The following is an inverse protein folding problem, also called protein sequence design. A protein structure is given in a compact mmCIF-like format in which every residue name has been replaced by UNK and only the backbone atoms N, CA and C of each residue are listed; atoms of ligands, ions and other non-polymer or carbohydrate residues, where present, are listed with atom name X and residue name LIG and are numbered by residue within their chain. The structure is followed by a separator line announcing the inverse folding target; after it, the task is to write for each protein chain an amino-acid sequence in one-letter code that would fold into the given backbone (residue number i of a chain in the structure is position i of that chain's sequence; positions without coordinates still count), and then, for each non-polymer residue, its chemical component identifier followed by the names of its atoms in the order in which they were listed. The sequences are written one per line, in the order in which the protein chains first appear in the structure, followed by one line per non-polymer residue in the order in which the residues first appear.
data_IF_398992138946
#
_entry.id   IF_398992138946
#
_cell.length_a   1.000
_cell.length_b   1.000
_cell.length_c   1.000
_cell.angle_alpha   90.00
_cell.angle_beta   90.00
_cell.angle_gamma   90.00
#
_symmetry.space_group_name_H-M   'P 1'
#
loop_
_entity.id
_entity.type
_entity.pdbx_description
1 polymer ?
#
# COMPACT_ATOMS: atom_id res chain seq x y z
N UNK A 1 -1.57 22.56 -3.69
CA UNK A 1 -0.88 21.48 -2.56
C UNK A 1 0.70 21.89 -2.88
N UNK A 2 1.65 21.88 -2.12
CA UNK A 2 3.13 22.25 -1.99
C UNK A 2 3.32 20.93 -1.58
N UNK A 3 4.21 19.80 -2.07
CA UNK A 3 4.71 18.51 -1.85
C UNK A 3 6.17 18.86 -1.87
N UNK A 4 6.77 17.80 -1.00
CA UNK A 4 7.99 17.24 -0.82
C UNK A 4 8.25 16.43 -1.66
N UNK A 5 9.03 15.61 -2.50
CA UNK A 5 8.84 13.77 -2.89
C UNK A 5 10.37 13.52 -2.52
N UNK A 6 10.00 12.35 -1.91
CA UNK A 6 11.37 11.48 -1.26
C UNK A 6 11.65 10.63 -2.58
N UNK A 7 12.38 9.66 -2.60
CA UNK A 7 12.44 8.51 -4.14
C UNK A 7 12.45 9.30 -5.58
N UNK A 8 12.75 10.44 -5.64
CA UNK A 8 12.12 11.12 -6.43
C UNK A 8 13.01 10.50 -8.05
N UNK A 9 14.49 10.21 -7.75
CA UNK A 9 14.54 9.84 -9.21
C UNK A 9 14.39 7.85 -9.37
N UNK A 10 13.77 7.15 -8.25
CA UNK A 10 12.94 6.04 -8.57
C UNK A 10 11.60 6.17 -9.04
N UNK A 11 11.40 4.90 -9.56
CA UNK A 11 10.45 4.82 -10.91
C UNK A 11 8.94 5.38 -10.16
N UNK A 12 8.23 4.84 -8.83
CA UNK A 12 7.39 5.29 -8.44
C UNK A 12 7.67 6.96 -8.08
N UNK A 13 8.76 7.71 -7.80
CA UNK A 13 8.66 9.37 -8.10
C UNK A 13 8.78 9.91 -9.56
N UNK A 14 9.04 9.02 -10.11
CA UNK A 14 9.24 9.94 -11.41
C UNK A 14 7.42 9.72 -12.26
N UNK A 15 6.89 8.94 -11.80
CA UNK A 15 5.65 9.09 -11.93
C UNK A 15 5.03 9.73 -11.36
N UNK A 16 5.13 10.29 -9.86
CA UNK A 16 4.37 11.07 -8.73
C UNK A 16 4.72 12.31 -9.36
N UNK A 17 6.23 12.53 -9.79
CA UNK A 17 6.56 13.74 -10.15
C UNK A 17 5.96 14.01 -11.83
N UNK A 18 5.39 13.38 -12.70
CA UNK A 18 4.74 13.68 -13.57
C UNK A 18 3.39 14.00 -13.33
N UNK A 19 2.81 13.60 -11.85
CA UNK A 19 1.24 13.80 -12.12
C UNK A 19 1.49 15.55 -11.33
N UNK A 20 1.96 15.17 -10.32
CA UNK A 20 2.14 16.63 -9.93
C UNK A 20 2.71 17.95 -10.02
N UNK A 21 4.07 17.90 -10.85
CA UNK A 21 4.32 18.87 -11.70
C UNK A 21 4.74 19.87 -10.76
N UNK A 22 3.80 21.43 -11.10
CA UNK A 22 4.21 22.41 -10.64
C UNK A 22 3.97 22.42 -8.60
N UNK A 23 3.10 21.37 -8.43
CA UNK A 23 3.08 21.35 -7.02
C UNK A 23 4.28 20.87 -6.31
N UNK A 24 5.14 20.13 -7.05
CA UNK A 24 6.90 19.77 -6.52
C UNK A 24 7.74 20.62 -5.87
N UNK A 25 7.89 21.01 -4.83
CA UNK A 25 8.64 22.22 -4.22
C UNK A 25 10.27 21.80 -3.92
N UNK A 26 10.36 20.47 -3.74
CA UNK A 26 11.36 20.22 -3.39
C UNK A 26 11.42 18.08 -3.48
N UNK A 27 12.69 17.99 -4.24
CA UNK A 27 13.27 16.45 -4.35
C UNK A 27 14.34 16.48 -3.49
N UNK A 28 14.11 14.59 -3.14
CA UNK A 28 15.29 13.90 -2.19
C UNK A 28 15.61 12.78 -2.84
N UNK A 29 16.89 12.40 -3.45
CA UNK A 29 16.88 11.03 -3.61
C UNK A 29 18.44 10.30 -3.17
N UNK A 30 18.23 9.27 -2.79
CA UNK A 30 19.60 8.84 -2.12
C UNK A 30 21.05 8.38 -3.40
N UNK A 31 20.57 8.48 -4.80
CA UNK A 31 21.34 8.20 -5.02
C UNK A 31 22.15 9.98 -6.29
N UNK A 32 21.11 11.03 -5.73
CA UNK A 32 21.91 11.98 -6.03
C UNK A 32 22.07 12.85 -7.35
N UNK A 33 21.36 11.61 -7.92
CA UNK A 33 21.20 11.93 -9.54
C UNK A 33 20.68 13.16 -10.47
N UNK A 34 21.52 13.67 -11.32
CA UNK A 34 20.39 15.19 -11.77
C UNK A 34 20.71 16.31 -11.06
N UNK A 35 21.41 15.96 -10.15
CA UNK A 35 21.66 17.05 -8.91
C UNK A 35 20.37 17.20 -7.94
N UNK A 36 20.08 16.41 -7.72
CA UNK A 36 18.46 15.96 -7.02
C UNK A 36 19.45 15.87 -5.24
N UNK A 37 18.90 16.54 -4.35
CA UNK A 37 19.69 16.44 -2.78
C UNK A 37 19.24 14.81 -2.65
N UNK A 38 20.45 14.65 -2.11
CA UNK A 38 20.60 13.38 -1.26
C UNK A 38 19.46 13.05 0.08
N UNK A 39 19.77 14.02 0.63
CA UNK A 39 19.31 14.08 1.94
C UNK A 39 18.07 15.32 2.58
N UNK A 40 17.99 15.83 3.86
CA UNK A 40 17.02 16.68 4.14
C UNK A 40 17.64 17.77 4.29
N UNK A 41 19.43 17.64 5.09
CA UNK A 41 20.19 18.60 5.00
C UNK A 41 20.39 19.25 3.80
N UNK A 42 20.76 18.83 2.54
CA UNK A 42 21.41 19.04 1.41
C UNK A 42 19.85 19.76 0.90
N UNK A 43 18.89 19.35 1.02
CA UNK A 43 17.36 20.22 0.13
C UNK A 43 17.29 21.50 1.22
N UNK A 44 17.82 21.52 2.17
CA UNK A 44 17.23 22.99 3.65
C UNK A 44 16.64 22.87 3.82
N UNK A 45 15.63 23.95 4.77
CA UNK A 45 14.38 23.67 5.04
C UNK A 45 13.21 24.23 3.85
N UNK A 46 12.02 24.14 3.38
CA UNK A 46 11.21 24.31 1.94
C UNK A 46 9.61 24.08 2.92
N UNK A 47 9.22 25.02 2.68
CA UNK A 47 8.12 25.15 3.36
C UNK A 47 7.03 24.34 2.22
N UNK A 48 6.49 22.97 2.92
CA UNK A 48 5.34 22.08 2.17
C UNK A 48 4.86 21.79 2.80
N UNK A 49 3.25 21.54 2.20
CA UNK A 49 1.95 20.95 3.07
C UNK A 49 2.65 19.74 3.25
N UNK A 50 2.99 18.85 2.09
CA UNK A 50 3.37 17.16 2.34
C UNK A 50 4.31 16.93 1.90
N UNK A 51 4.87 15.56 2.31
CA UNK A 51 5.85 15.39 2.05
C UNK A 51 5.86 13.86 1.61
N UNK A 52 5.75 13.26 0.61
CA UNK A 52 5.42 12.33 -0.37
C UNK A 52 6.54 10.84 0.11
N UNK A 53 6.59 9.95 0.38
CA UNK A 53 7.50 9.03 0.91
C UNK A 53 7.68 7.36 -0.28
N UNK A 54 8.61 7.10 -1.34
CA UNK A 54 8.35 6.23 -2.30
C UNK A 54 9.57 6.21 -2.27
N UNK A 55 11.00 5.75 -1.61
CA UNK A 55 12.19 5.73 -1.48
C UNK A 55 12.44 3.98 -1.31
N UNK A 56 13.58 4.11 -0.25
CA UNK A 56 13.69 3.11 0.85
C UNK A 56 12.92 3.18 2.12
N UNK A 57 12.60 2.07 2.52
CA UNK A 57 12.40 1.95 4.05
C UNK A 57 13.17 2.49 5.33
N UNK A 58 14.53 2.35 4.93
CA UNK A 58 15.94 2.86 5.98
C UNK A 58 15.44 4.48 5.90
N UNK A 59 14.99 5.10 4.98
CA UNK A 59 15.05 6.54 4.97
C UNK A 59 13.47 7.01 5.75
N UNK A 60 12.82 6.40 6.24
CA UNK A 60 11.78 6.49 7.19
C UNK A 60 11.99 7.87 8.19
N UNK A 61 12.90 7.19 8.58
CA UNK A 61 13.28 8.23 10.43
C UNK A 61 13.93 9.72 9.39
N UNK A 62 14.55 9.90 8.57
CA UNK A 62 14.77 10.98 8.11
C UNK A 62 13.30 11.56 7.57
N UNK A 63 12.90 11.23 6.86
CA UNK A 63 11.37 11.61 6.25
C UNK A 63 10.35 12.30 7.27
N UNK A 64 10.43 11.29 8.18
CA UNK A 64 9.42 12.35 9.03
C UNK A 64 9.84 12.89 10.64
N UNK A 65 11.36 13.03 10.49
CA UNK A 65 12.00 13.78 11.27
C UNK A 65 11.86 15.64 10.08
N UNK A 66 11.92 15.03 8.93
CA UNK A 66 11.99 16.52 8.34
C UNK A 66 9.96 16.87 8.50
N UNK A 67 9.14 16.12 7.92
CA UNK A 67 8.49 16.83 7.71
C UNK A 67 7.61 16.90 9.22
N UNK A 68 7.75 16.97 10.19
CA UNK A 68 7.76 17.19 11.92
C UNK A 68 8.05 18.71 11.62
N UNK A 69 9.62 19.12 11.32
CA UNK A 69 10.67 19.93 11.17
C UNK A 69 9.66 21.00 10.76
N UNK A 70 8.79 20.91 9.45
CA UNK A 70 8.65 21.85 8.81
C UNK A 70 7.04 22.00 8.94
N UNK A 71 6.29 21.43 9.82
CA UNK A 71 4.73 20.78 9.94
C UNK A 71 3.85 20.50 9.09
N UNK A 72 4.59 19.71 8.11
CA UNK A 72 3.80 18.80 6.56
C UNK A 72 3.65 17.82 7.18
N UNK A 73 2.39 17.37 6.52
CA UNK A 73 2.03 15.80 6.23
C UNK A 73 2.92 14.55 5.74
N UNK A 74 2.81 13.66 6.58
CA UNK A 74 3.79 12.60 5.58
C UNK A 74 3.04 11.64 5.53
N UNK A 75 3.42 11.21 3.94
CA UNK A 75 2.23 9.95 3.05
C UNK A 75 3.39 8.82 3.03
N UNK A 76 3.45 7.68 3.20
CA UNK A 76 4.29 6.78 3.70
C UNK A 76 4.14 5.20 2.09
N UNK A 77 4.63 5.78 1.56
CA UNK A 77 4.39 4.89 0.11
C UNK A 77 5.12 3.55 0.14
N UNK A 78 6.38 3.79 1.01
CA UNK A 78 7.44 2.77 0.72
C UNK A 78 7.66 1.62 1.92
N UNK A 79 7.53 0.75 1.20
CA UNK A 79 7.41 -0.85 2.35
C UNK A 79 8.26 -1.68 3.03
N UNK A 80 8.26 -2.40 3.23
CA UNK A 80 9.16 -3.19 3.82
C UNK A 80 9.90 -2.93 5.21
N UNK A 81 9.22 -2.25 5.51
CA UNK A 81 9.01 -0.70 7.11
C UNK A 81 9.73 -2.47 8.28
N UNK A 82 10.66 -2.15 9.02
CA UNK A 82 10.69 -3.26 10.02
C UNK A 82 9.73 -2.52 11.00
N UNK A 83 9.81 -3.73 12.25
CA UNK A 83 8.78 -3.18 13.72
C UNK A 83 9.07 -1.86 13.90
N UNK A 84 10.43 -1.70 14.41
CA UNK A 84 11.25 -0.76 15.07
C UNK A 84 10.55 0.94 13.80
N UNK A 85 10.55 0.49 12.78
CA UNK A 85 10.46 1.66 11.51
C UNK A 85 8.95 1.89 11.36
N UNK A 86 8.14 0.65 11.99
CA UNK A 86 6.46 1.14 12.07
C UNK A 86 6.19 2.10 13.18
N UNK A 87 7.33 1.78 14.47
CA UNK A 87 6.67 1.68 15.48
C UNK A 87 7.00 3.52 15.53
N UNK A 88 7.93 3.92 14.47
CA UNK A 88 8.42 5.55 14.25
C UNK A 88 6.87 6.29 13.83
N UNK A 89 7.18 5.59 12.59
CA UNK A 89 5.71 5.87 11.97
C UNK A 89 3.92 6.38 12.96
N UNK A 90 4.12 5.10 13.87
CA UNK A 90 3.07 5.20 15.33
C UNK A 90 3.53 6.32 15.85
N UNK A 91 4.69 6.82 16.07
CA UNK A 91 5.09 7.81 16.98
C UNK A 91 4.79 9.54 16.18
N UNK A 92 5.37 9.54 15.41
CA UNK A 92 5.14 10.55 14.55
C UNK A 92 3.60 10.94 14.53
N UNK A 93 2.79 10.02 14.24
CA UNK A 93 1.84 10.24 13.95
C UNK A 93 0.72 10.95 15.55
N UNK A 94 1.59 11.08 16.21
CA UNK A 94 1.04 11.70 17.57
C UNK A 94 1.07 13.40 17.35
N UNK A 95 2.05 13.48 15.98
CA UNK A 95 2.54 15.09 16.45
C UNK A 95 2.01 15.56 15.01
N UNK A 96 1.84 14.87 13.62
CA UNK A 96 1.60 15.04 12.33
C UNK A 96 0.69 14.69 11.72
N UNK A 97 -0.14 14.63 10.57
CA UNK A 97 -1.06 13.69 9.88
C UNK A 97 0.01 12.54 9.32
N UNK A 98 -0.07 11.49 9.57
CA UNK A 98 0.48 10.51 8.87
C UNK A 98 -0.65 9.46 8.18
N UNK A 99 -0.02 9.50 6.92
CA UNK A 99 -0.64 8.36 6.00
C UNK A 99 0.44 7.41 5.55
N UNK A 100 -0.04 6.19 5.89
CA UNK A 100 0.56 4.79 6.06
C UNK A 100 -0.11 3.24 4.93
N UNK A 101 0.51 3.08 4.65
CA UNK A 101 0.11 1.98 3.65
C UNK A 101 0.95 1.10 2.42
N UNK A 102 1.08 -0.37 2.65
CA UNK A 102 1.68 -0.93 1.83
C UNK A 102 1.38 -1.15 -0.09
N UNK A 103 0.34 -0.64 0.18
CA UNK A 103 -0.08 -0.63 -1.16
C UNK A 103 -1.00 0.43 -1.02
N UNK A 104 -0.79 1.69 -2.51
CA UNK A 104 -1.59 2.94 -2.42
C UNK A 104 -2.33 2.68 -3.72
N UNK A 105 -3.07 1.26 -4.33
CA UNK A 105 -3.77 1.59 -5.20
C UNK A 105 -5.89 1.66 -3.80
N UNK A 106 -6.10 2.19 -4.62
CA UNK A 106 -7.48 2.47 -3.85
C UNK A 106 -8.31 0.92 -4.54
N UNK A 107 -8.66 0.99 -6.31
CA UNK A 107 -8.56 -0.17 -6.03
C UNK A 107 -8.51 -1.53 -5.40
N UNK A 108 -7.35 -1.99 -4.93
CA UNK A 108 -7.33 -2.77 -3.97
C UNK A 108 -7.88 -2.62 -2.40
N UNK A 109 -7.78 -1.52 -2.49
CA UNK A 109 -8.76 -0.90 -0.73
C UNK A 109 -9.89 -1.38 -0.72
N UNK A 110 -10.72 -1.21 -2.09
CA UNK A 110 -12.06 -1.38 -2.64
C UNK A 110 -12.29 -2.74 -2.43
N UNK A 111 -11.47 -3.64 -3.14
CA UNK A 111 -11.30 -5.21 -3.49
C UNK A 111 -11.19 -5.75 -1.72
N UNK A 112 -10.50 -5.47 -0.81
CA UNK A 112 -10.11 -5.53 0.50
C UNK A 112 -11.41 -5.09 1.16
N UNK A 113 -12.07 -4.04 1.20
CA UNK A 113 -13.68 -3.79 1.67
C UNK A 113 -14.57 -4.62 1.27
N UNK A 114 -14.69 -4.89 0.52
CA UNK A 114 -15.79 -5.47 -0.21
C UNK A 114 -15.24 -7.38 0.14
N UNK A 115 -14.37 -7.75 -0.15
CA UNK A 115 -13.97 -9.29 0.11
C UNK A 115 -14.36 -9.11 1.65
N UNK A 116 -13.96 -8.45 2.43
CA UNK A 116 -14.43 -8.40 4.24
C UNK A 116 -16.02 -7.85 4.20
N UNK A 117 -16.62 -7.83 3.44
CA UNK A 117 -18.23 -7.30 3.55
C UNK A 117 -19.00 -8.46 3.46
N UNK A 118 -18.24 -9.38 2.19
CA UNK A 118 -19.10 -10.50 1.53
C UNK A 118 -18.36 -11.85 2.35
N UNK A 119 -17.20 -11.91 3.10
CA UNK A 119 -16.69 -12.64 4.07
C UNK A 119 -17.69 -12.72 5.37
N UNK A 120 -17.99 -11.66 5.35
CA UNK A 120 -19.19 -11.22 6.48
C UNK A 120 -20.55 -11.83 6.16
N UNK A 121 -20.80 -11.70 5.23
CA UNK A 121 -22.18 -12.07 4.64
C UNK A 121 -22.55 -13.76 4.73
N UNK A 122 -21.47 -13.95 4.45
CA UNK A 122 -21.28 -15.51 4.16
C UNK A 122 -20.14 -16.14 5.45
N UNK A 123 -20.76 -16.26 6.21
CA UNK A 123 -20.12 -16.65 7.17
C UNK A 123 -19.11 -18.15 7.27
N UNK A 124 -20.14 -18.97 6.61
CA UNK A 124 -19.62 -20.77 6.23
C UNK A 124 -19.01 -20.58 4.65
N UNK A 125 -19.18 -19.70 4.28
CA UNK A 125 -18.41 -19.49 2.64
C UNK A 125 -17.39 -20.18 3.03
N UNK A 126 -16.80 -21.07 1.47
CA UNK A 126 -15.59 -21.08 1.25
C UNK A 126 -15.05 -19.90 0.11
N UNK A 127 -13.96 -19.78 0.67
CA UNK A 127 -13.05 -18.83 0.05
C UNK A 127 -11.53 -19.01 -0.16
N UNK A 128 -11.20 -18.51 -1.38
CA UNK A 128 -9.84 -18.97 -2.22
C UNK A 128 -9.68 -17.09 -2.72
N UNK A 129 -8.32 -17.34 -2.69
CA UNK A 129 -7.67 -15.83 -2.89
C UNK A 129 -6.84 -16.35 -4.38
N UNK A 130 -6.76 -15.84 -5.86
CA UNK A 130 -6.01 -16.33 -6.64
C UNK A 130 -5.18 -14.60 -6.97
N UNK A 131 -3.56 -14.81 -7.21
CA UNK A 131 -3.22 -13.34 -7.56
C UNK A 131 -2.08 -14.16 -8.79
N UNK A 132 -1.95 -13.51 -9.70
CA UNK A 132 -1.38 -13.25 -10.72
C UNK A 132 -0.26 -11.95 -11.08
N UNK A 133 1.13 -12.52 -11.28
CA UNK A 133 1.86 -11.79 -11.48
C UNK A 133 3.11 -12.24 -12.39
N UNK A 134 4.03 -10.89 -13.06
CA UNK A 134 4.89 -11.41 -13.91
C UNK A 134 5.88 -12.42 -13.25
N UNK A 135 6.90 -12.88 -14.56
CA UNK A 135 7.60 -14.12 -14.12
C UNK A 135 8.97 -13.97 -13.06
N UNK A 136 8.88 -12.17 -13.44
CA UNK A 136 10.47 -11.78 -12.30
C UNK A 136 9.96 -11.60 -10.91
N UNK A 137 8.32 -11.82 -10.36
CA UNK A 137 8.10 -11.31 -8.84
C UNK A 137 8.43 -12.37 -8.30
N UNK A 138 9.70 -11.99 -6.95
CA UNK A 138 10.44 -12.73 -6.14
C UNK A 138 9.42 -13.42 -5.01
N UNK A 139 8.45 -12.74 -4.28
CA UNK A 139 7.46 -12.65 -3.43
C UNK A 139 6.36 -13.64 -3.78
N UNK A 140 5.75 -14.98 -3.13
CA UNK A 140 4.49 -15.50 -3.32
C UNK A 140 3.87 -15.92 -2.16
N UNK A 141 3.17 -16.26 -1.50
CA UNK A 141 2.09 -15.03 -2.18
C UNK A 141 2.85 -13.55 -1.93
N UNK A 142 2.06 -12.81 -2.97
CA UNK A 142 2.25 -10.78 -2.88
C UNK A 142 1.84 -10.43 -1.64
N UNK A 143 2.31 -9.63 -1.35
CA UNK A 143 2.07 -8.82 0.27
C UNK A 143 0.47 -8.42 -0.15
N UNK A 144 -0.34 -8.37 -1.41
CA UNK A 144 -1.43 -7.14 -1.32
C UNK A 144 -2.66 -8.73 -1.53
N UNK A 145 -2.07 -10.27 -1.52
CA UNK A 145 -3.21 -11.36 -1.39
C UNK A 145 -3.14 -11.38 -0.03
N UNK A 146 -1.72 -11.21 1.05
CA UNK A 146 -1.72 -11.03 2.47
C UNK A 146 -3.10 -10.05 3.26
N UNK A 147 -3.22 -8.81 2.08
CA UNK A 147 -4.10 -7.71 2.49
C UNK A 147 -5.00 -7.78 2.21
N UNK A 148 -5.82 -8.68 1.63
CA UNK A 148 -6.78 -9.31 1.22
C UNK A 148 -7.48 -10.46 2.17
N UNK A 149 -6.29 -11.56 2.70
CA UNK A 149 -6.10 -12.02 3.55
C UNK A 149 -7.00 -11.59 5.05
N UNK A 150 -5.77 -10.57 5.58
CA UNK A 150 -6.26 -10.05 6.42
C UNK A 150 -7.39 -8.98 6.66
N UNK A 151 -7.65 -8.29 5.60
CA UNK A 151 -8.95 -7.47 5.60
C UNK A 151 -10.29 -8.81 6.54
N UNK A 152 -10.32 -10.06 5.46
CA UNK A 152 -10.99 -11.13 5.63
C UNK A 152 -10.88 -11.47 7.27
N UNK A 153 -10.08 -11.73 7.65
CA UNK A 153 -9.55 -12.23 9.11
C UNK A 153 -10.15 -11.68 10.08
N UNK A 154 -10.30 -9.63 9.71
CA UNK A 154 -11.21 -9.05 10.69
C UNK A 154 -12.33 -9.69 11.32
N UNK A 155 -12.99 -10.09 9.87
CA UNK A 155 -14.70 -11.07 10.56
C UNK A 155 -14.77 -12.48 10.67
N UNK A 156 -13.92 -12.96 10.41
CA UNK A 156 -13.04 -14.57 10.77
C UNK A 156 -12.10 -14.53 11.14
N UNK A 157 -12.06 -14.43 12.33
CA UNK A 157 -10.75 -14.78 13.08
C UNK A 157 -10.08 -15.76 13.28
N UNK A 158 -10.40 -16.75 13.05
CA UNK A 158 -10.45 -18.07 12.74
C UNK A 158 -10.12 -18.46 11.80
N UNK A 159 -10.00 -17.75 10.62
CA UNK A 159 -9.43 -17.79 9.43
C UNK A 159 -7.97 -18.03 9.57
N UNK A 160 -7.49 -19.24 8.61
CA UNK A 160 -6.10 -19.87 8.63
C UNK A 160 -5.84 -19.94 6.92
N UNK A 161 -4.80 -19.29 6.56
CA UNK A 161 -4.06 -19.18 5.28
C UNK A 161 -3.90 -20.12 5.09
N UNK A 162 -4.01 -20.81 3.73
CA UNK A 162 -3.20 -22.28 3.19
C UNK A 162 -2.83 -21.58 1.72
N UNK A 163 -0.96 -21.39 1.83
CA UNK A 163 -0.51 -21.43 0.39
C UNK A 163 -0.25 -22.33 -0.67
N UNK A 164 -0.77 -22.46 -1.15
CA UNK A 164 -0.24 -23.63 -2.68
C UNK A 164 -0.85 -24.73 -2.20
N UNK A 165 -2.31 -25.10 -2.48
CA UNK A 165 -2.72 -26.70 -2.51
C UNK A 165 -1.75 -27.43 -3.45
N UNK A 166 -1.35 -28.44 -2.53
CA UNK A 166 -0.93 -29.63 -3.39
C UNK A 166 -1.10 -31.09 -2.71
N UNK A 167 -1.04 -32.04 -3.23
CA UNK A 167 -1.43 -33.67 -2.44
C UNK A 167 -2.68 -33.56 -2.32
N UNK A 168 -2.89 -34.84 -1.62
CA UNK A 168 -3.64 -35.35 -1.03
C UNK A 168 -4.60 -34.77 0.24
N UNK A 169 -5.71 -34.01 0.13
CA UNK A 169 -6.45 -34.02 1.53
C UNK A 169 -7.29 -33.07 1.77
N UNK A 170 -8.66 -33.06 2.13
CA UNK A 170 -9.54 -32.20 2.14
C UNK A 170 -9.29 -31.09 2.60
N UNK A 171 -9.85 -29.85 2.24
CA UNK A 171 -9.90 -28.78 3.11
C UNK A 171 -10.81 -28.60 4.35
N UNK A 172 -10.17 -27.86 5.47
CA UNK A 172 -11.00 -27.14 6.38
C UNK A 172 -11.83 -26.18 6.47
N UNK A 173 -13.12 -26.07 7.73
CA UNK A 173 -13.85 -24.85 7.21
C UNK A 173 -13.26 -23.75 7.81
N UNK A 174 -11.77 -23.80 8.39
CA UNK A 174 -10.73 -22.21 8.74
C UNK A 174 -10.44 -21.75 7.78
N UNK A 175 -9.66 -22.84 6.71
CA UNK A 175 -9.18 -22.64 6.06
C UNK A 175 -9.42 -21.43 4.93
N UNK A 176 -8.99 -20.48 4.32
CA UNK A 176 -8.70 -19.43 3.22
C UNK A 176 -7.30 -20.04 2.13
N UNK A 177 -7.59 -20.39 1.38
CA UNK A 177 -6.44 -20.28 0.00
C UNK A 177 -6.07 -19.79 -0.03
N UNK A 178 -4.64 -19.71 -0.47
CA UNK A 178 -4.26 -18.71 -1.49
C UNK A 178 -3.16 -19.71 -2.50
N UNK A 179 -3.68 -19.10 -3.84
CA UNK A 179 -2.99 -19.35 -5.13
C UNK A 179 -1.91 -18.21 -5.72
N UNK A 180 -0.83 -18.61 -5.88
CA UNK A 180 0.23 -17.76 -6.53
C UNK A 180 0.47 -18.46 -7.69
N UNK A 181 0.22 -17.52 -9.25
CA UNK A 181 0.35 -17.56 -10.64
C UNK A 181 2.03 -16.57 -11.07
N UNK A 182 2.45 -16.96 -11.91
CA UNK A 182 3.96 -15.71 -11.73
C UNK A 182 4.06 -16.05 -13.74
N UNK A 183 3.04 -15.76 -14.63
CA UNK A 183 2.62 -15.33 -16.20
C UNK A 183 3.18 -14.09 -16.39
N UNK A 184 4.08 -14.41 -17.65
CA UNK A 184 4.29 -12.98 -18.42
C UNK A 184 4.99 -11.60 -17.91
N UNK A 185 3.83 -10.64 -18.24
CA UNK A 185 4.43 -9.60 -17.61
C UNK A 185 3.21 -8.96 -17.29
N UNK A 186 2.35 -9.61 -16.83
CA UNK A 186 1.27 -9.30 -15.98
C UNK A 186 1.69 -8.34 -14.70
N UNK A 187 0.87 -7.47 -15.11
CA UNK A 187 1.14 -5.83 -13.23
C UNK A 187 1.03 -6.88 -12.45
N UNK A 188 -0.21 -7.42 -12.03
CA UNK A 188 -1.12 -7.70 -10.66
C UNK A 188 -2.20 -7.80 -10.94
N UNK A 189 -2.97 -9.10 -11.13
CA UNK A 189 -4.59 -10.09 -10.86
C UNK A 189 -4.61 -9.91 -9.31
N UNK A 190 -5.77 -9.69 -8.99
CA UNK A 190 -6.28 -10.47 -8.14
C UNK A 190 -7.81 -10.86 -7.39
N UNK A 191 -8.19 -11.78 -7.39
CA UNK A 191 -9.53 -12.32 -7.27
C UNK A 191 -10.00 -12.88 -6.15
N UNK A 192 -10.72 -12.60 -5.66
CA UNK A 192 -11.80 -13.32 -4.28
C UNK A 192 -12.87 -14.26 -4.94
N UNK A 193 -12.56 -15.39 -4.53
CA UNK A 193 -13.67 -16.30 -5.47
C UNK A 193 -14.42 -16.99 -3.76
N UNK A 194 -15.57 -16.54 -3.60
CA UNK A 194 -16.44 -17.42 -2.67
C UNK A 194 -16.96 -17.96 -2.94
N UNK A 195 -17.68 -19.17 -2.50
CA UNK A 195 -18.58 -20.33 -2.91
C UNK A 195 -19.51 -20.23 -1.23
N UNK A 196 -20.84 -19.60 -1.30
CA UNK A 196 -21.89 -19.65 -0.55
C UNK A 196 -22.87 -21.32 -0.64
N UNK A 197 -22.43 -22.26 -1.07
CA UNK A 197 -23.17 -23.22 -1.35
C UNK A 197 -24.15 -23.35 -2.98
N UNK A 198 -24.99 -22.46 -2.80
CA UNK A 198 -26.03 -22.35 -3.81
C UNK A 198 -25.54 -21.51 -4.92
N UNK A 199 -24.39 -20.34 -4.52
CA UNK A 199 -24.44 -19.37 -5.37
C UNK A 199 -22.88 -19.02 -4.95
N UNK A 200 -22.45 -18.27 -6.11
CA UNK A 200 -20.41 -17.81 -5.87
C UNK A 200 -21.05 -16.53 -6.38
N UNK A 201 -19.11 -15.72 -5.45
CA UNK A 201 -19.22 -14.58 -5.61
C UNK A 201 -17.33 -14.47 -6.49
N UNK A 202 -17.03 -13.44 -7.18
CA UNK A 202 -16.36 -13.12 -7.58
C UNK A 202 -16.09 -12.19 -7.91
N UNK A 203 -14.89 -11.29 -7.01
CA UNK A 203 -14.32 -10.07 -7.00
C UNK A 203 -12.78 -10.37 -7.33
N UNK A 204 -13.07 -9.28 -8.40
CA UNK A 204 -11.48 -8.93 -9.23
C UNK A 204 -10.53 -7.61 -9.06
N UNK A 205 -9.62 -7.35 -9.33
CA UNK A 205 -9.25 -6.69 -9.53
C UNK A 205 -7.60 -6.86 -10.51
N UNK A 206 -7.45 -6.01 -11.03
CA UNK A 206 -6.47 -6.09 -12.39
C UNK A 206 -5.64 -4.36 -12.45
N UNK A 207 -4.32 -5.12 -12.01
CA UNK A 207 -3.77 -3.42 -12.47
C UNK A 207 -3.37 -3.42 -14.28
N UNK A 208 -3.84 -2.79 -14.61
CA UNK A 208 -3.26 -2.93 -15.67
C UNK A 208 -1.83 -2.02 -16.29
N UNK A 209 -1.14 -0.92 -15.13
CA UNK A 209 -0.21 0.00 -15.26
C UNK A 209 0.44 0.08 -14.13
N UNK A 210 1.33 0.71 -13.40
CA UNK A 210 2.05 0.61 -11.44
C UNK A 210 1.29 2.33 -11.65
N UNK A 211 0.96 3.20 -12.89
CA UNK A 211 0.76 4.37 -12.66
C UNK A 211 -0.48 4.73 -11.16
N UNK A 212 -1.27 3.59 -10.93
CA UNK A 212 -2.26 3.10 -10.18
C UNK A 212 -1.79 3.39 -8.67
N UNK A 213 -0.58 2.74 -8.41
CA UNK A 213 0.06 3.51 -7.16
C UNK A 213 0.45 4.90 -6.83
N UNK A 214 0.86 5.38 -8.04
CA UNK A 214 1.36 6.86 -7.90
C UNK A 214 0.35 7.53 -7.90
N UNK A 215 -0.90 7.42 -8.52
CA UNK A 215 -2.33 7.97 -8.62
C UNK A 215 -2.78 8.10 -7.07
N UNK A 216 -3.09 6.44 -6.64
CA UNK A 216 -3.35 6.35 -4.95
C UNK A 216 -2.87 7.18 -4.32
N UNK A 217 -1.30 7.46 -4.23
CA UNK A 217 -0.33 8.11 -3.12
C UNK A 217 -0.38 9.61 -3.53
N UNK A 218 -0.79 10.05 -4.42
CA UNK A 218 -1.28 11.59 -4.39
C UNK A 218 -2.60 11.78 -4.02
N UNK A 219 -3.85 11.11 -4.26
CA UNK A 219 -4.88 11.03 -3.69
C UNK A 219 -4.60 10.96 -2.53
N UNK A 220 -3.92 9.89 -1.53
CA UNK A 220 -3.83 9.60 -0.51
C UNK A 220 -3.24 11.57 0.28
N UNK A 221 -1.87 12.42 -0.08
CA UNK A 221 -1.23 13.63 -0.13
C UNK A 221 -2.47 14.11 0.04
N UNK A 222 -3.42 14.26 -0.62
CA UNK A 222 -5.09 15.20 -0.90
C UNK A 222 -5.86 15.15 -0.18
N UNK A 223 -5.92 13.30 -0.03
CA UNK A 223 -6.58 13.25 1.20
C UNK A 223 -6.39 13.35 2.70
N UNK A 224 -5.02 13.66 3.01
CA UNK A 224 -4.63 13.60 4.10
C UNK A 224 -3.73 15.24 4.91
N UNK A 225 -3.67 15.81 3.58
CA UNK A 225 -3.66 17.29 4.18
C UNK A 225 -4.47 18.19 4.68
N UNK A 226 -3.90 18.85 5.79
CA UNK A 226 -4.92 19.60 6.76
C UNK A 226 -5.51 18.98 8.02
N UNK A 227 -5.58 17.74 7.61
CA UNK A 227 -6.06 16.86 8.42
C UNK A 227 -5.52 17.06 9.87
N UNK A 228 -5.83 16.86 11.39
CA UNK A 228 -5.24 16.88 12.36
C UNK A 228 -4.18 15.42 12.73
N UNK A 229 -3.31 15.92 13.49
CA UNK A 229 -2.56 14.45 13.82
C UNK A 229 -3.27 12.72 14.39
N UNK A 230 -2.41 11.72 13.17
CA UNK A 230 -2.98 10.92 13.25
C UNK A 230 -2.61 9.95 12.21
N UNK A 231 -3.00 8.92 12.41
CA UNK A 231 -2.28 7.54 11.53
C UNK A 231 -3.47 7.15 10.44
N UNK A 232 -3.25 7.94 9.37
CA UNK A 232 -4.61 7.20 8.09
C UNK A 232 -3.94 6.22 7.52
N UNK A 233 -5.06 5.59 6.27
CA UNK A 233 -4.38 4.90 5.74
C UNK A 233 -5.83 4.68 4.60
N UNK A 234 -5.53 3.67 3.72
CA UNK A 234 -6.85 3.34 2.40
C UNK A 234 -7.84 2.94 2.83
N UNK A 235 -8.23 3.13 3.73
CA UNK A 235 -9.53 2.47 4.12
C UNK A 235 -10.12 3.46 4.87
N UNK A 236 -9.40 4.72 5.68
CA UNK A 236 -9.93 6.13 5.81
C UNK A 236 -10.29 6.73 4.33
N UNK A 237 -9.72 6.64 3.29
CA UNK A 237 -10.26 7.17 2.39
C UNK A 237 -11.42 6.77 1.62
N UNK A 238 -11.81 5.96 2.07
CA UNK A 238 -13.49 4.79 1.53
C UNK A 238 -14.69 5.43 2.49
N UNK A 239 -14.11 6.36 3.51
CA UNK A 239 -15.55 6.66 4.76
C UNK A 239 -15.84 5.68 5.63
#
# INVERSE_FOLDING_TARGET
MRCILWGANGAMGKLIDSILKDEIVGRVSIDGENGVPRTAGELGRVEADVVIDFSHHTAVSGVLEYAEEIRATAVIGTTGHTPEEKAMIQAASQRIPVFYSGNMSLGIAVLCRLAKQAAAAFPQADIEIVEVHHTRKVDAPSGTAHMIFDAIRQVRPQAVEHCGRAGEGKRTAEEIGISSLRLGNVVGIHEVHIDAGSQRLTLRHEAVTRDMLAEGGVEAARFVAGKPAGLYNMQDMLG
#
